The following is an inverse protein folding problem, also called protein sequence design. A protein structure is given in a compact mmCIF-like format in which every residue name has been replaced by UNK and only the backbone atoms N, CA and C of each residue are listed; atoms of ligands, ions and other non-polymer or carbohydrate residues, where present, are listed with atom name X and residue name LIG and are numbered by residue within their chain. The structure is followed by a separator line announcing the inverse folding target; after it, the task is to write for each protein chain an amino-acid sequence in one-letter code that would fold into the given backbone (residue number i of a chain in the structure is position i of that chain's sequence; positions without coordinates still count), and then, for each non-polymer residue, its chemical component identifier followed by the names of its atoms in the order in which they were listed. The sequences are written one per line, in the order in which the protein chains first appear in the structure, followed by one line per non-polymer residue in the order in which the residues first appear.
data_IF_763283393241
#
_entry.id   IF_763283393241
#
_cell.length_a   1.000
_cell.length_b   1.000
_cell.length_c   1.000
_cell.angle_alpha   90.00
_cell.angle_beta   90.00
_cell.angle_gamma   90.00
#
_symmetry.space_group_name_H-M   'P 1'
#
loop_
_entity.id
_entity.type
_entity.pdbx_description
1 polymer ?
#
# COMPACT_ATOMS: atom_id res chain seq x y z
N UNK A 1 -24.43 12.00 0.60
CA UNK A 1 -24.92 13.20 1.06
C UNK A 1 -23.47 13.95 0.41
N UNK A 2 -22.99 14.62 -0.39
CA UNK A 2 -21.95 15.70 -0.60
C UNK A 2 -21.39 15.91 0.13
N UNK A 3 -19.68 16.47 -0.28
CA UNK A 3 -19.22 17.34 0.89
C UNK A 3 -18.94 18.81 0.18
N UNK A 4 -19.51 19.37 1.44
CA UNK A 4 -19.60 21.06 0.73
C UNK A 4 -17.65 22.03 0.03
N UNK A 5 -17.77 22.86 -0.40
CA UNK A 5 -16.94 23.24 -0.76
C UNK A 5 -15.62 23.70 0.06
N UNK A 6 -15.79 23.69 0.89
CA UNK A 6 -15.11 23.88 2.67
C UNK A 6 -14.78 22.82 2.99
N UNK A 7 -15.46 21.91 3.10
CA UNK A 7 -15.38 20.58 3.58
C UNK A 7 -14.15 20.03 2.94
N UNK A 8 -14.45 19.97 1.23
CA UNK A 8 -13.39 19.45 0.51
C UNK A 8 -12.77 20.03 -0.06
N UNK A 9 -11.52 20.71 0.51
CA UNK A 9 -10.54 21.28 0.25
C UNK A 9 -9.06 21.19 0.43
N UNK A 10 -7.78 21.79 -0.77
CA UNK A 10 -6.51 20.96 -0.36
C UNK A 10 -5.96 20.56 0.61
N UNK A 11 -6.40 20.79 1.53
CA UNK A 11 -5.98 19.92 3.37
C UNK A 11 -6.76 18.73 3.56
N UNK A 12 -8.09 18.96 3.31
CA UNK A 12 -9.01 17.67 3.36
C UNK A 12 -9.16 16.80 2.66
N UNK A 13 -9.31 17.08 1.20
CA UNK A 13 -9.83 16.49 -0.06
C UNK A 13 -8.71 14.56 0.17
N UNK A 14 -7.54 14.81 0.18
CA UNK A 14 -6.60 13.26 -0.01
C UNK A 14 -7.26 12.90 0.82
N UNK A 15 -7.77 13.00 2.53
CA UNK A 15 -7.62 11.81 3.62
C UNK A 15 -9.50 11.85 3.36
N UNK A 16 -10.32 12.74 2.68
CA UNK A 16 -11.55 12.02 2.53
C UNK A 16 -11.77 11.47 1.39
N UNK A 17 -10.98 11.02 0.20
CA UNK A 17 -11.11 10.56 -0.88
C UNK A 17 -10.55 8.88 -0.74
N UNK A 18 -9.33 9.08 -0.26
CA UNK A 18 -8.98 7.97 0.82
C UNK A 18 -9.92 7.52 1.45
N UNK A 19 -10.39 7.89 2.06
CA UNK A 19 -11.63 7.00 3.19
C UNK A 19 -12.99 6.55 2.34
N UNK A 20 -13.60 7.42 0.94
CA UNK A 20 -14.31 6.90 0.39
C UNK A 20 -14.20 5.63 0.04
N UNK A 21 -13.12 5.65 -0.77
CA UNK A 21 -12.05 4.67 -1.69
C UNK A 21 -12.43 3.47 -1.10
N UNK A 22 -11.79 3.35 0.51
CA UNK A 22 -11.61 2.45 1.35
C UNK A 22 -12.56 1.70 1.76
N UNK A 23 -13.76 2.91 1.49
CA UNK A 23 -15.75 2.10 2.25
C UNK A 23 -16.21 1.23 0.81
N UNK A 24 -15.83 1.57 -0.40
CA UNK A 24 -16.62 1.65 -1.45
C UNK A 24 -15.86 0.21 -1.96
N UNK A 25 -14.64 0.34 -2.04
CA UNK A 25 -13.69 -0.84 -2.38
C UNK A 25 -13.20 -1.99 -1.52
N UNK A 26 -13.95 -2.00 -0.51
CA UNK A 26 -13.51 -2.60 0.91
C UNK A 26 -13.75 -4.49 0.07
N UNK A 27 -12.61 -4.92 0.47
CA UNK A 27 -12.48 -6.44 0.62
C UNK A 27 -11.69 -6.42 -1.08
N UNK A 28 -11.58 -5.53 -2.17
CA UNK A 28 -11.33 -5.88 -3.36
C UNK A 28 -9.89 -5.51 -3.93
N UNK A 29 -9.02 -5.80 -2.26
CA UNK A 29 -7.36 -5.97 -2.56
C UNK A 29 -7.12 -4.62 -2.78
N UNK A 30 -7.77 -3.11 -3.37
CA UNK A 30 -7.26 -1.95 -3.59
C UNK A 30 -6.58 -1.53 -1.86
N UNK A 31 -6.39 -1.34 -1.18
CA UNK A 31 -6.32 -0.43 -0.37
C UNK A 31 -4.69 -0.61 0.13
N UNK A 32 -4.15 -1.62 -0.33
CA UNK A 32 -2.86 -1.57 -0.21
C UNK A 32 -1.92 -1.04 -1.32
N UNK A 33 -2.43 -1.16 -2.57
CA UNK A 33 -2.40 -0.36 -3.81
C UNK A 33 -2.39 1.22 -3.53
N UNK A 34 -3.55 1.77 -3.02
CA UNK A 34 -4.04 3.17 -2.54
C UNK A 34 -3.26 3.53 -1.65
N UNK A 35 -2.40 2.82 -0.59
CA UNK A 35 -1.59 3.54 0.49
C UNK A 35 -0.29 3.42 -0.10
N UNK A 36 0.28 2.45 -0.34
CA UNK A 36 1.72 2.84 -0.75
C UNK A 36 1.94 3.27 -2.34
N UNK A 37 0.83 3.54 -3.26
CA UNK A 37 1.26 4.34 -4.44
C UNK A 37 1.16 5.58 -3.97
N UNK A 38 0.46 5.79 -3.15
CA UNK A 38 0.56 7.43 -2.67
C UNK A 38 1.42 7.84 -1.60
N UNK A 39 2.63 7.06 -1.04
CA UNK A 39 3.69 7.02 -0.41
C UNK A 39 3.25 7.42 0.72
N UNK A 40 2.40 6.50 1.75
CA UNK A 40 1.79 6.17 2.47
C UNK A 40 1.76 5.37 2.79
N UNK A 41 2.51 5.04 4.80
CA UNK A 41 2.36 3.97 5.39
C UNK A 41 1.23 2.91 5.75
N UNK A 42 1.27 1.60 5.30
CA UNK A 42 -0.08 0.80 5.85
C UNK A 42 0.53 0.38 7.51
N UNK A 43 -0.74 1.07 8.44
CA UNK A 43 -0.98 1.04 9.60
C UNK A 43 -1.52 -0.50 9.93
N UNK A 44 -0.82 -1.09 10.88
CA UNK A 44 -1.30 -2.54 11.04
C UNK A 44 -1.22 -2.55 12.69
N UNK A 45 -2.08 -1.65 13.05
CA UNK A 45 -2.23 -1.72 14.69
C UNK A 45 -3.97 -2.49 15.49
N UNK A 46 -3.36 -3.67 15.39
CA UNK A 46 -4.33 -4.69 16.10
C UNK A 46 -3.87 -4.99 17.71
N UNK A 47 -4.40 -4.88 18.55
CA UNK A 47 -4.00 -5.07 19.49
C UNK A 47 -4.21 -6.89 20.06
N UNK A 48 -3.36 -7.77 20.78
CA UNK A 48 -3.17 -8.75 20.83
C UNK A 48 -2.13 -9.76 21.25
N UNK A 49 -1.79 -11.20 21.32
CA UNK A 49 -0.74 -11.74 21.85
C UNK A 49 0.41 -11.99 20.40
N UNK A 50 0.21 -11.07 18.93
CA UNK A 50 0.95 -11.31 18.26
C UNK A 50 1.97 -10.03 17.72
N UNK A 51 2.78 -9.68 17.16
CA UNK A 51 3.30 -8.15 16.73
C UNK A 51 1.89 -7.35 16.65
N UNK A 52 1.60 -6.42 17.34
CA UNK A 52 0.24 -5.82 17.45
C UNK A 52 0.52 -4.52 16.76
N UNK A 53 1.72 -3.77 16.33
CA UNK A 53 1.80 -2.46 16.43
C UNK A 53 2.41 -2.36 15.29
N UNK A 54 2.11 -2.55 14.28
CA UNK A 54 3.15 -2.57 12.73
C UNK A 54 2.60 -1.17 11.97
N UNK A 55 3.44 -0.61 11.73
CA UNK A 55 3.21 0.11 10.63
C UNK A 55 4.68 -0.22 9.24
N UNK A 56 3.79 -0.46 8.19
CA UNK A 56 4.83 -0.84 6.84
C UNK A 56 4.98 0.61 5.94
N UNK A 57 6.08 1.39 6.01
CA UNK A 57 6.29 1.97 5.02
C UNK A 57 6.09 1.86 3.51
N UNK A 58 5.92 1.98 2.59
CA UNK A 58 6.00 2.15 1.31
C UNK A 58 7.13 1.81 0.56
N UNK A 59 8.43 2.01 1.53
CA UNK A 59 9.61 2.16 1.15
C UNK A 59 10.25 0.51 1.82
N UNK A 60 9.08 -0.08 2.38
CA UNK A 60 9.44 -1.52 2.96
C UNK A 60 9.61 -2.56 1.74
N UNK A 61 10.50 -3.41 2.18
CA UNK A 61 10.76 -4.74 0.75
C UNK A 61 9.99 -5.26 0.89
N UNK A 62 8.56 -5.72 1.69
CA UNK A 62 7.71 -6.31 1.95
C UNK A 62 6.53 -5.75 0.78
N UNK A 63 6.93 -4.67 -0.02
CA UNK A 63 5.88 -4.33 -0.68
C UNK A 63 5.99 -4.30 -1.73
N UNK A 64 7.36 -4.81 -2.53
CA UNK A 64 7.44 -5.25 -3.99
C UNK A 64 7.74 -6.84 -3.56
N UNK A 65 6.51 -7.29 -5.10
CA UNK A 65 6.93 -9.26 -4.87
C UNK A 65 8.37 -9.40 -4.93
N UNK A 66 8.32 -10.68 -5.13
CA UNK A 66 9.59 -11.14 -5.51
C UNK A 66 9.06 -11.72 -7.03
N UNK A 67 10.62 -11.16 -8.13
CA UNK A 67 10.60 -12.05 -9.30
C UNK A 67 10.39 -13.80 -9.34
N UNK A 68 9.83 -14.78 -9.93
CA UNK A 68 9.44 -15.71 -9.98
C UNK A 68 10.49 -16.33 -10.50
N UNK A 69 11.79 -17.14 -9.93
CA UNK A 69 13.02 -17.73 -10.43
C UNK A 69 12.81 -17.95 -11.98
N UNK A 70 11.48 -18.62 -12.56
CA UNK A 70 11.67 -19.06 -13.91
C UNK A 70 11.57 -17.92 -14.52
N UNK A 71 11.00 -17.02 -13.97
CA UNK A 71 11.02 -15.51 -15.09
C UNK A 71 12.41 -15.00 -14.90
N UNK A 72 13.61 -15.13 -14.11
CA UNK A 72 15.04 -15.10 -13.89
C UNK A 72 15.51 -15.47 -15.09
N UNK A 73 15.63 -17.06 -14.85
CA UNK A 73 16.03 -18.03 -15.68
C UNK A 73 15.64 -17.93 -17.29
N UNK A 74 14.42 -17.25 -17.38
CA UNK A 74 13.72 -16.92 -18.66
C UNK A 74 14.61 -16.02 -19.81
N UNK A 75 15.18 -14.76 -18.83
CA UNK A 75 15.69 -13.63 -19.03
C UNK A 75 16.94 -13.64 -19.75
N UNK A 76 17.01 -13.28 -20.89
CA UNK A 76 18.21 -13.43 -21.81
C UNK A 76 19.25 -11.62 -21.43
N UNK A 77 19.74 -12.45 -19.89
CA UNK A 77 21.01 -11.44 -19.09
C UNK A 77 20.73 -11.56 -17.94
N UNK A 78 21.32 -10.64 -17.26
CA UNK A 78 21.46 -10.71 -15.98
C UNK A 78 20.13 -9.89 -15.26
N UNK A 79 19.06 -10.99 -14.50
CA UNK A 79 18.02 -10.14 -13.86
C UNK A 79 18.51 -10.11 -12.51
N UNK A 80 18.44 -9.18 -11.43
CA UNK A 80 18.47 -8.47 -10.64
C UNK A 80 17.44 -8.86 -9.50
N UNK A 81 17.07 -9.67 -8.60
CA UNK A 81 16.20 -9.80 -7.64
C UNK A 81 15.42 -8.32 -6.98
N UNK A 82 14.36 -8.43 -6.81
CA UNK A 82 13.57 -7.76 -6.37
C UNK A 82 12.81 -8.45 -4.63
N UNK A 83 12.55 -7.70 -3.85
CA UNK A 83 13.34 -6.48 -2.97
C UNK A 83 14.93 -7.36 -2.97
N UNK A 84 15.67 -6.38 -2.77
CA UNK A 84 17.16 -6.88 -3.16
C UNK A 84 17.70 -7.14 -1.46
N UNK A 85 16.88 -7.07 -0.24
CA UNK A 85 16.93 -7.09 0.78
C UNK A 85 15.98 -7.30 1.51
N UNK A 86 15.97 -8.16 2.71
CA UNK A 86 15.04 -8.59 3.61
C UNK A 86 15.14 -7.99 5.50
#
# INVERSE_FOLDING_TARGET
MCYTAAQFNATTAKSLVDKERQLELAFQAERSYDVFRNGDALTRRFPGPHQPMQDVPATDYRVIYFIPQSAINAYNGVLEQNPSQN
#
